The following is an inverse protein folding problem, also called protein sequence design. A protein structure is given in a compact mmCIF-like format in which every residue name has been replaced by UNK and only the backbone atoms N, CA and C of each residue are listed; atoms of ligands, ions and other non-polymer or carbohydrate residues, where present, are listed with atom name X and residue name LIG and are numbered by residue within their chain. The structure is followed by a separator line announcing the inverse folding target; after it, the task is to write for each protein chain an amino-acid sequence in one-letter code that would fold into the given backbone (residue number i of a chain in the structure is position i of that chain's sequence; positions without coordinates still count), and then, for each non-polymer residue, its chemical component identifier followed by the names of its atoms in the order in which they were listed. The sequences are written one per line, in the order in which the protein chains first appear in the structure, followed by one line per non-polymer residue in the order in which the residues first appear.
data_IF_658758853510
#
_entry.id   IF_658758853510
#
_cell.length_a   1.000
_cell.length_b   1.000
_cell.length_c   1.000
_cell.angle_alpha   90.00
_cell.angle_beta   90.00
_cell.angle_gamma   90.00
#
_symmetry.space_group_name_H-M   'P 1'
#
loop_
_entity.id
_entity.type
_entity.pdbx_description
1 polymer ?
#
# COMPACT_ATOMS: atom_id res chain seq x y z
N UNK A 1 14.87 -6.44 -9.81
CA UNK A 1 13.16 -6.57 -9.50
C UNK A 1 13.35 -5.77 -8.19
N UNK A 2 11.94 -5.65 -8.11
CA UNK A 2 11.97 -4.13 -6.49
C UNK A 2 11.55 -5.06 -5.03
N UNK A 3 12.45 -4.61 -4.54
CA UNK A 3 12.41 -5.69 -3.21
C UNK A 3 10.89 -5.77 -2.63
N UNK A 4 10.37 -4.45 -2.94
CA UNK A 4 8.49 -4.43 -2.10
C UNK A 4 7.87 -5.68 -3.22
N UNK A 5 8.11 -5.97 -4.33
CA UNK A 5 7.56 -7.18 -4.61
C UNK A 5 8.20 -8.40 -5.18
N UNK A 6 9.01 -8.54 -4.58
CA UNK A 6 9.95 -10.32 -4.32
C UNK A 6 9.40 -10.15 -2.47
N UNK A 7 8.84 -9.29 -2.05
CA UNK A 7 8.67 -10.02 -0.70
C UNK A 7 6.95 -9.30 -0.45
N UNK A 8 6.24 -9.20 -1.90
CA UNK A 8 4.56 -8.93 -1.66
C UNK A 8 3.80 -9.61 -0.74
N UNK A 9 4.09 -11.18 -0.61
CA UNK A 9 3.69 -11.82 0.25
C UNK A 9 3.74 -12.03 2.03
N UNK A 10 4.64 -10.73 2.38
CA UNK A 10 4.98 -10.28 3.77
C UNK A 10 3.66 -9.20 4.06
N UNK A 11 3.25 -8.14 3.14
CA UNK A 11 2.11 -7.51 3.27
C UNK A 11 1.37 -7.66 3.98
N UNK A 12 1.17 -7.22 5.38
CA UNK A 12 -0.24 -7.10 6.30
C UNK A 12 -0.09 -5.41 6.72
N UNK A 13 -1.50 -5.59 7.72
CA UNK A 13 -1.55 -3.79 8.22
C UNK A 13 -1.94 -4.34 9.27
N UNK A 14 -2.29 -3.47 10.36
CA UNK A 14 -3.11 -3.57 11.85
C UNK A 14 -4.52 -2.84 11.54
N UNK A 15 -4.75 -3.47 12.73
CA UNK A 15 -6.61 -2.94 12.75
C UNK A 15 -6.73 -1.13 12.34
N UNK A 16 -5.88 -0.80 13.58
CA UNK A 16 -5.40 1.21 13.38
C UNK A 16 -5.44 1.28 11.82
N UNK A 17 -4.55 0.88 10.90
CA UNK A 17 -4.14 1.17 9.32
C UNK A 17 -5.04 0.22 8.75
N UNK A 18 -6.00 -0.49 8.91
CA UNK A 18 -7.04 -0.50 8.08
C UNK A 18 -8.11 0.26 8.30
N UNK A 19 -8.87 0.62 9.00
CA UNK A 19 -9.40 1.50 9.41
C UNK A 19 -9.45 2.96 8.71
N UNK A 20 -8.14 3.25 8.84
CA UNK A 20 -7.08 4.46 8.04
C UNK A 20 -7.65 3.97 6.82
N UNK A 21 -7.19 3.56 6.33
CA UNK A 21 -7.14 3.29 4.69
C UNK A 21 -8.49 3.62 4.30
N UNK A 22 -9.81 2.39 5.23
CA UNK A 22 -11.08 2.60 4.38
C UNK A 22 -11.51 3.75 4.22
N UNK A 23 -11.70 4.94 5.62
CA UNK A 23 -11.93 6.05 5.37
C UNK A 23 -11.33 7.01 4.51
N UNK A 24 -9.81 6.97 4.46
CA UNK A 24 -9.21 7.68 3.02
C UNK A 24 -9.81 7.44 1.99
N UNK A 25 -10.01 5.96 1.24
CA UNK A 25 -10.68 6.17 0.68
C UNK A 25 -11.87 5.93 0.23
N UNK A 26 -12.77 5.95 0.91
CA UNK A 26 -14.04 5.39 1.53
C UNK A 26 -14.39 4.35 0.30
N UNK A 27 -13.74 3.07 0.86
CA UNK A 27 -13.60 1.96 0.35
C UNK A 27 -14.48 1.03 1.03
N UNK A 28 -15.66 0.22 0.79
CA UNK A 28 -16.20 -0.89 0.89
C UNK A 28 -15.89 -2.36 1.06
N UNK A 29 -14.58 -2.19 0.79
CA UNK A 29 -13.96 -3.59 0.71
C UNK A 29 -13.71 -4.60 1.72
N UNK A 30 -13.69 -5.82 1.58
CA UNK A 30 -13.48 -7.02 2.73
C UNK A 30 -12.00 -6.86 2.53
N UNK A 31 -11.14 -6.84 1.67
CA UNK A 31 -9.53 -7.13 1.95
C UNK A 31 -9.22 -6.25 1.72
N UNK A 32 -8.86 -5.39 2.05
CA UNK A 32 -8.06 -4.16 2.29
C UNK A 32 -6.60 -4.01 1.71
N UNK A 33 -5.96 -5.59 2.30
CA UNK A 33 -4.48 -5.71 2.03
C UNK A 33 -4.32 -5.98 0.57
N UNK A 34 -5.43 -7.14 0.43
CA UNK A 34 -5.00 -7.69 -1.22
C UNK A 34 -6.05 -6.80 -1.94
N UNK A 35 -6.33 -5.41 -1.78
CA UNK A 35 -6.98 -4.45 -2.47
C UNK A 35 -5.44 -3.73 -2.74
N UNK A 36 -4.56 -3.48 -1.61
CA UNK A 36 -3.36 -2.57 -1.51
C UNK A 36 -2.14 -3.57 -2.56
N UNK A 37 -2.35 -4.92 -1.81
CA UNK A 37 -1.38 -5.45 -2.88
C UNK A 37 -1.33 -5.78 -4.94
N UNK A 38 -2.81 -6.01 -4.87
CA UNK A 38 -3.03 -5.43 -6.52
C UNK A 38 -2.91 -4.22 -7.08
N UNK A 39 -3.19 -3.11 -6.29
CA UNK A 39 -2.13 -1.60 -6.63
C UNK A 39 -0.49 -1.93 -6.48
N UNK A 40 -0.19 -2.19 -6.06
CA UNK A 40 1.58 -2.51 -5.69
C UNK A 40 1.46 -3.59 -6.74
N UNK A 41 1.26 -4.20 -7.49
CA UNK A 41 1.46 -5.49 -8.26
C UNK A 41 1.42 -5.27 -9.92
N UNK A 42 0.73 -3.70 -10.16
CA UNK A 42 0.09 -3.39 -11.23
C UNK A 42 1.02 -2.68 -12.28
N UNK A 43 1.24 -2.84 -13.16
CA UNK A 43 2.11 -2.48 -13.84
C UNK A 43 2.50 -1.31 -14.52
N UNK A 44 1.27 -0.12 -13.63
CA UNK A 44 1.54 1.44 -14.01
C UNK A 44 1.97 1.42 -12.31
N UNK A 45 2.15 1.07 -11.70
CA UNK A 45 2.15 1.74 -10.43
C UNK A 45 4.01 1.87 -10.16
N UNK A 46 3.87 3.19 -9.84
CA UNK A 46 5.20 3.65 -9.41
C UNK A 46 5.54 3.71 -8.02
N UNK A 47 6.71 2.91 -7.86
CA UNK A 47 7.37 2.46 -6.73
C UNK A 47 8.50 3.40 -6.06
N UNK A 48 8.47 4.21 -5.33
CA UNK A 48 9.53 4.79 -4.96
C UNK A 48 9.87 4.53 -3.25
N UNK A 49 11.11 4.17 -3.02
CA UNK A 49 11.86 4.42 -1.69
C UNK A 49 12.49 5.69 -0.41
N UNK A 50 11.90 6.26 0.19
CA UNK A 50 12.25 7.43 1.04
C UNK A 50 12.45 7.06 2.62
N UNK A 51 13.56 6.99 2.91
CA UNK A 51 13.62 6.35 4.00
C UNK A 51 13.54 4.74 4.43
N UNK A 52 12.46 4.86 5.43
CA UNK A 52 12.31 3.74 6.11
C UNK A 52 10.90 3.26 5.30
N UNK A 53 10.59 4.31 4.22
CA UNK A 53 8.84 3.43 3.54
C UNK A 53 9.30 3.72 2.16
N UNK A 54 8.38 3.02 1.65
CA UNK A 54 7.64 2.76 0.54
C UNK A 54 6.58 3.84 0.23
N UNK A 55 6.92 4.21 -1.40
CA UNK A 55 5.05 4.98 -1.70
C UNK A 55 5.39 4.59 -2.81
N UNK A 56 3.80 4.07 -3.12
CA UNK A 56 3.53 3.80 -4.97
C UNK A 56 2.35 4.59 -4.66
N UNK A 57 2.52 5.16 -6.10
CA UNK A 57 1.32 5.75 -6.79
C UNK A 57 0.89 5.32 -7.72
N UNK A 58 -0.65 5.25 -7.62
CA UNK A 58 -1.39 4.12 -8.76
C UNK A 58 -2.80 5.09 -9.02
N UNK A 59 -2.91 4.71 -10.40
CA UNK A 59 -4.03 6.36 -10.42
C UNK A 59 -3.65 7.61 -10.06
N UNK A 60 -4.94 7.41 -9.25
CA UNK A 60 -5.09 8.46 -8.13
C UNK A 60 -5.03 7.86 -6.68
N UNK A 61 -4.44 7.06 -6.28
CA UNK A 61 -4.09 6.65 -4.99
C UNK A 61 -2.08 6.68 -4.69
N UNK A 62 -1.73 7.02 -3.20
CA UNK A 62 -0.91 6.45 -2.94
C UNK A 62 -0.83 5.64 -1.78
N UNK A 63 -0.38 4.67 -1.94
CA UNK A 63 0.08 3.48 -0.39
C UNK A 63 1.08 3.97 -0.03
N UNK A 64 1.14 3.57 0.96
CA UNK A 64 2.79 3.78 1.90
C UNK A 64 2.46 2.74 2.41
N UNK A 65 4.11 1.99 2.76
CA UNK A 65 4.31 0.77 2.73
C UNK A 65 5.66 0.61 3.64
N UNK A 66 5.62 0.18 5.21
CA UNK A 66 7.48 0.30 6.13
C UNK A 66 8.23 -1.13 5.34
N UNK A 67 9.24 -0.28 5.04
CA UNK A 67 9.87 -1.10 4.00
C UNK A 67 10.86 -2.06 4.44
N UNK A 68 10.80 -2.51 6.07
CA UNK A 68 10.97 -3.13 6.67
C UNK A 68 10.04 -4.48 7.31
N UNK A 69 8.85 -4.07 7.76
CA UNK A 69 7.99 -4.61 8.27
C UNK A 69 6.92 -4.94 7.21
N UNK A 70 7.26 -4.30 6.15
CA UNK A 70 5.78 -4.83 5.29
C UNK A 70 4.41 -4.36 5.71
N UNK A 71 4.37 -3.66 6.65
CA UNK A 71 3.04 -2.86 6.99
C UNK A 71 2.65 -2.17 6.23
N UNK A 72 1.60 -1.89 5.47
CA UNK A 72 0.91 -0.68 4.67
C UNK A 72 0.29 0.11 6.46
N UNK A 73 1.00 1.34 6.01
CA UNK A 73 0.90 2.33 6.73
C UNK A 73 -0.70 3.19 6.79
N UNK A 74 -0.60 3.51 5.05
CA UNK A 74 -1.79 3.98 5.00
C UNK A 74 -2.10 3.88 3.28
N UNK A 75 -3.23 4.29 3.03
CA UNK A 75 -3.38 4.20 1.41
C UNK A 75 -4.56 5.63 1.41
N UNK A 76 -4.31 6.32 0.39
CA UNK A 76 -4.93 7.81 0.24
C UNK A 76 -5.35 8.49 -1.01
N UNK A 77 -6.45 9.05 -1.40
CA UNK A 77 -6.32 9.31 -2.83
C UNK A 77 -5.14 10.07 -3.11
N UNK A 78 -4.17 10.17 -4.58
CA UNK A 78 -3.38 11.22 -4.31
C UNK A 78 -3.40 12.45 -5.11
N UNK A 79 -3.40 13.28 -4.54
CA UNK A 79 -3.08 15.10 -4.57
C UNK A 79 -2.85 14.92 -6.01
#
# INVERSE_FOLDING_TARGET
MNELIENIDKLHTTEMGLERIKRNLSLDVGDIVQWCRMGILDKYAIIKRKGKNWYIVINNCEITVNAHSYTIITAHKAK
#
